data_IF_660953805815
#
_entry.id   IF_660953805815
#
_cell.length_a   1.000
_cell.length_b   1.000
_cell.length_c   1.000
_cell.angle_alpha   90.00
_cell.angle_beta   90.00
_cell.angle_gamma   90.00
#
_symmetry.space_group_name_H-M   'P 1'
#
loop_
_entity.id
_entity.type
_entity.pdbx_description
1 polymer ?
#
# COMPACT_ATOMS: atom_id res chain seq x y z
N UNK A 1 -16.92 -26.57 -3.17
CA UNK A 1 -17.35 -25.82 -2.16
C UNK A 1 -17.15 -24.76 -1.92
N UNK A 2 -18.28 -23.81 -2.33
CA UNK A 2 -18.28 -22.39 -1.91
C UNK A 2 -18.24 -22.32 -0.52
N UNK A 3 -17.55 -21.84 0.49
CA UNK A 3 -17.88 -21.49 1.93
C UNK A 3 -18.70 -20.01 1.20
N UNK A 4 -20.01 -20.39 2.05
CA UNK A 4 -20.75 -18.89 2.05
C UNK A 4 -19.92 -18.10 2.93
N UNK A 5 -20.30 -16.54 2.23
CA UNK A 5 -19.58 -15.70 2.71
C UNK A 5 -20.76 -15.30 4.47
N UNK A 6 -19.29 -15.22 5.30
CA UNK A 6 -20.42 -14.62 6.66
C UNK A 6 -20.79 -13.37 6.82
N UNK A 7 -21.58 -13.25 6.89
CA UNK A 7 -22.49 -11.62 6.98
C UNK A 7 -22.03 -11.08 7.90
N UNK A 8 -21.02 -11.40 8.64
CA UNK A 8 -20.38 -10.01 9.79
C UNK A 8 -18.98 -10.85 10.40
N UNK A 9 -18.25 -9.64 10.50
CA UNK A 9 -17.18 -9.88 11.38
C UNK A 9 -17.21 -10.44 12.53
N UNK A 10 -16.38 -11.68 12.80
CA UNK A 10 -16.12 -12.77 14.04
C UNK A 10 -15.17 -11.91 14.49
N UNK A 11 -14.59 -12.44 15.87
CA UNK A 11 -13.43 -11.60 16.59
C UNK A 11 -11.93 -12.53 15.98
N UNK A 12 -11.96 -13.29 15.48
CA UNK A 12 -10.80 -13.56 14.56
C UNK A 12 -10.45 -12.58 13.42
N UNK A 13 -11.40 -12.38 12.81
CA UNK A 13 -11.17 -11.60 11.71
C UNK A 13 -11.15 -10.00 11.73
N UNK A 14 -11.78 -9.72 12.90
CA UNK A 14 -11.49 -8.34 13.41
C UNK A 14 -10.02 -7.97 14.16
N UNK A 15 -9.95 -9.56 15.03
CA UNK A 15 -8.03 -9.44 15.19
C UNK A 15 -7.31 -9.25 14.29
N UNK A 16 -7.13 -10.01 13.33
CA UNK A 16 -6.50 -10.54 12.30
C UNK A 16 -6.31 -8.92 10.89
N UNK A 17 -7.63 -8.23 10.83
CA UNK A 17 -7.55 -7.07 10.08
C UNK A 17 -6.75 -5.94 10.98
N UNK A 18 -7.08 -5.65 12.26
CA UNK A 18 -5.84 -5.13 13.02
C UNK A 18 -4.69 -5.75 13.13
N UNK A 19 -4.39 -6.74 13.02
CA UNK A 19 -3.04 -7.10 12.91
C UNK A 19 -2.00 -6.59 11.43
N UNK A 20 -2.71 -7.19 10.35
CA UNK A 20 -2.82 -6.51 9.21
C UNK A 20 -2.56 -4.95 9.21
N UNK A 21 -3.60 -4.05 9.53
CA UNK A 21 -2.61 -2.59 9.62
C UNK A 21 -2.17 -2.08 10.27
N UNK A 22 -1.82 -3.33 11.84
CA UNK A 22 -0.52 -2.88 12.62
C UNK A 22 0.56 -3.04 11.51
N UNK A 23 0.70 -4.48 11.18
CA UNK A 23 1.92 -4.76 10.37
C UNK A 23 1.94 -3.70 9.18
N UNK A 24 1.35 -3.25 8.38
CA UNK A 24 1.63 -2.51 6.84
C UNK A 24 1.71 -0.89 7.46
N UNK A 25 0.99 -0.58 9.01
CA UNK A 25 1.31 0.58 9.22
C UNK A 25 3.21 0.65 10.09
N UNK A 26 3.60 -0.29 10.87
CA UNK A 26 5.02 -0.39 11.32
C UNK A 26 6.09 -0.71 9.84
N UNK A 27 5.52 -1.32 8.78
CA UNK A 27 6.19 -1.73 7.78
C UNK A 27 7.12 -0.26 7.24
N UNK A 28 6.39 0.87 7.68
CA UNK A 28 7.67 2.08 6.87
C UNK A 28 8.58 2.06 8.34
N UNK A 29 8.57 2.29 9.35
CA UNK A 29 9.54 2.36 10.55
C UNK A 29 10.53 1.27 10.26
N UNK A 30 10.36 -0.36 9.60
CA UNK A 30 11.20 -0.83 9.76
C UNK A 30 11.94 -0.84 8.31
N UNK A 31 11.31 -0.40 6.92
CA UNK A 31 12.38 0.41 6.37
C UNK A 31 13.15 1.32 6.52
N UNK A 32 12.83 2.60 7.35
CA UNK A 32 13.29 3.27 7.79
C UNK A 32 14.86 2.92 8.65
N UNK A 33 14.56 1.77 9.95
CA UNK A 33 15.52 1.09 10.38
C UNK A 33 16.81 0.65 9.51
N UNK A 34 16.24 -0.46 8.45
CA UNK A 34 17.00 -1.02 7.69
C UNK A 34 17.82 0.15 6.83
N UNK A 35 17.67 1.27 6.17
CA UNK A 35 18.28 2.56 5.80
C UNK A 35 19.99 2.70 6.17
N UNK A 36 20.20 2.61 7.24
CA UNK A 36 21.57 2.72 7.23
C UNK A 36 22.36 2.00 7.03
N UNK A 37 21.52 0.74 6.87
CA UNK A 37 22.85 -0.35 6.42
C UNK A 37 22.30 -1.15 4.96
N UNK A 38 20.95 -1.19 4.80
CA UNK A 38 20.10 -1.78 3.45
C UNK A 38 19.54 -0.63 2.56
N UNK A 39 20.15 -0.02 1.37
CA UNK A 39 19.84 1.01 0.38
C UNK A 39 18.68 0.81 0.14
N UNK A 40 17.73 1.81 -0.41
CA UNK A 40 16.82 1.83 -0.34
C UNK A 40 16.02 0.78 -1.68
N UNK A 41 16.74 0.65 -3.46
CA UNK A 41 16.51 -0.18 -3.80
C UNK A 41 16.68 -1.29 -3.67
N UNK A 42 17.89 -1.56 -2.77
CA UNK A 42 18.65 -3.29 -2.60
C UNK A 42 17.30 -3.44 -0.99
N UNK A 43 16.64 -2.88 -0.74
CA UNK A 43 15.57 -3.36 0.59
C UNK A 43 14.32 -3.96 -0.41
N UNK A 44 13.80 -3.19 -1.63
CA UNK A 44 12.84 -3.70 -2.85
C UNK A 44 13.22 -4.76 -2.87
N UNK A 45 14.16 -4.89 -3.77
CA UNK A 45 15.09 -6.14 -4.26
C UNK A 45 14.72 -7.57 -3.47
N UNK A 46 15.44 -7.56 -2.38
CA UNK A 46 15.23 -8.52 -1.18
C UNK A 46 13.81 -8.65 -1.13
N UNK A 47 13.17 -7.45 -0.41
CA UNK A 47 11.41 -8.20 -0.23
C UNK A 47 11.21 -8.49 -1.27
N UNK A 48 10.84 -8.15 -2.57
CA UNK A 48 10.60 -8.91 -3.77
C UNK A 48 10.77 -10.12 -3.85
N UNK A 49 12.24 -10.50 -4.58
CA UNK A 49 12.49 -11.63 -4.40
C UNK A 49 12.31 -12.44 -3.18
N UNK A 50 11.97 -12.27 -2.16
CA UNK A 50 11.76 -13.08 -0.97
C UNK A 50 10.23 -13.96 -1.08
N UNK A 51 9.44 -12.45 -1.07
CA UNK A 51 8.06 -12.38 -1.44
C UNK A 51 7.75 -13.70 -2.42
N UNK A 52 8.41 -13.00 -3.65
CA UNK A 52 7.90 -14.02 -4.90
C UNK A 52 8.16 -15.23 -4.63
N UNK A 53 9.33 -15.80 -4.91
CA UNK A 53 9.89 -17.06 -4.02
C UNK A 53 8.67 -17.68 -3.20
N UNK A 54 8.44 -17.40 -2.03
CA UNK A 54 8.09 -17.48 -0.95
C UNK A 54 6.21 -17.77 -1.95
N UNK A 55 5.95 -17.24 -2.71
CA UNK A 55 4.20 -17.03 -3.46
C UNK A 55 4.43 -18.38 -4.26
N UNK A 56 5.24 -18.22 -4.93
CA UNK A 56 5.53 -19.27 -6.01
C UNK A 56 5.41 -20.73 -5.43
N UNK A 57 6.81 -20.96 -4.31
CA UNK A 57 6.28 -22.01 -3.56
C UNK A 57 4.44 -22.26 -2.86
N UNK A 58 4.08 -21.40 -2.60
CA UNK A 58 2.50 -21.59 -2.11
C UNK A 58 1.52 -21.93 -2.97
N UNK A 59 1.59 -21.06 -4.04
CA UNK A 59 0.87 -21.09 -5.40
C UNK A 59 0.75 -22.91 -5.98
N UNK A 60 2.50 -23.08 -6.06
CA UNK A 60 2.54 -24.82 -5.87
C UNK A 60 2.29 -25.48 -5.21
N UNK A 61 2.02 -25.35 -3.92
CA UNK A 61 1.33 -26.43 -2.71
C UNK A 61 -0.07 -25.93 -3.24
N UNK A 62 -0.71 -25.52 -3.22
CA UNK A 62 -2.05 -24.82 -3.60
C UNK A 62 -2.66 -25.42 -5.00
N UNK A 63 -1.88 -26.16 -5.76
CA UNK A 63 -2.04 -26.49 -7.28
C UNK A 63 -2.69 -25.18 -8.08
N UNK A 64 -2.19 -23.68 -7.69
CA UNK A 64 -2.49 -22.49 -8.39
C UNK A 64 -1.73 -22.65 -9.71
N UNK A 65 -2.16 -22.58 -10.40
CA UNK A 65 -1.42 -22.20 -12.30
C UNK A 65 -1.14 -20.81 -12.83
N UNK A 66 -0.23 -20.15 -12.99
CA UNK A 66 0.28 -18.69 -13.18
C UNK A 66 0.56 -18.92 -14.91
N UNK A 67 -0.65 -18.82 -15.50
CA UNK A 67 -0.70 -18.48 -16.71
C UNK A 67 -0.13 -17.32 -17.15
N UNK A 68 1.23 -17.30 -17.47
CA UNK A 68 2.24 -16.07 -17.70
C UNK A 68 2.28 -15.81 -19.54
N UNK A 69 1.73 -16.30 -19.75
CA UNK A 69 1.38 -16.60 -21.97
C UNK A 69 -0.09 -16.32 -21.49
N UNK A 70 -1.04 -15.45 -22.42
CA UNK A 70 -2.44 -15.39 -22.10
C UNK A 70 -2.75 -13.66 -22.15
N UNK A 71 -3.88 -13.73 -22.23
CA UNK A 71 -4.99 -12.36 -21.67
C UNK A 71 -4.14 -11.47 -20.64
N UNK A 72 -3.54 -12.04 -19.52
CA UNK A 72 -3.04 -11.41 -18.47
C UNK A 72 -1.88 -10.86 -18.25
N UNK A 73 -1.23 -10.93 -19.93
CA UNK A 73 0.56 -11.05 -19.55
C UNK A 73 0.58 -9.50 -19.83
N UNK A 74 -0.47 -8.55 -20.70
CA UNK A 74 0.01 -7.00 -20.55
C UNK A 74 -0.67 -6.29 -19.45
N UNK A 75 -1.92 -6.46 -18.91
CA UNK A 75 -2.07 -5.96 -17.81
C UNK A 75 -1.78 -6.72 -16.80
N UNK A 76 -1.05 -7.61 -16.54
CA UNK A 76 0.04 -8.09 -15.21
C UNK A 76 1.49 -7.40 -16.01
N UNK A 77 1.96 -7.13 -16.74
CA UNK A 77 3.04 -6.59 -16.74
C UNK A 77 2.82 -4.59 -16.25
N UNK A 78 2.07 -4.28 -17.14
CA UNK A 78 1.95 -2.95 -16.78
C UNK A 78 1.46 -2.60 -14.94
N UNK A 79 0.67 -3.96 -14.44
CA UNK A 79 0.25 -3.61 -12.34
C UNK A 79 1.56 -4.11 -12.25
N UNK A 80 2.23 -4.91 -12.41
CA UNK A 80 3.80 -5.46 -11.56
C UNK A 80 4.80 -4.26 -12.40
N UNK A 81 4.97 -3.20 -13.27
CA UNK A 81 5.68 -1.99 -13.63
C UNK A 81 5.37 -1.11 -12.52
N UNK A 82 3.71 -0.39 -12.28
CA UNK A 82 3.50 0.66 -11.76
C UNK A 82 3.49 0.10 -10.46
N UNK A 83 3.17 -0.92 -9.77
CA UNK A 83 3.84 -1.90 -8.51
C UNK A 83 5.22 -1.63 -8.12
N UNK A 84 6.40 -2.21 -8.83
CA UNK A 84 8.01 -2.02 -8.73
C UNK A 84 8.15 -0.33 -8.65
N UNK A 85 7.55 0.24 -9.41
CA UNK A 85 8.02 2.07 -9.61
C UNK A 85 7.79 1.85 -8.33
N UNK A 86 6.13 2.06 -7.60
CA UNK A 86 5.23 2.67 -6.62
C UNK A 86 6.17 2.23 -5.19
N UNK A 87 7.05 0.93 -5.45
CA UNK A 87 7.81 0.50 -4.36
C UNK A 87 9.51 1.26 -4.58
N UNK A 88 9.82 1.05 -5.31
CA UNK A 88 11.04 2.28 -5.45
C UNK A 88 10.74 3.67 -5.08
N UNK A 89 9.81 4.41 -5.43
CA UNK A 89 9.69 5.45 -5.42
C UNK A 89 9.11 6.04 -3.72
N UNK A 90 8.28 5.15 -3.26
CA UNK A 90 8.18 4.96 -1.74
C UNK A 90 9.73 4.70 -0.93
N UNK A 91 10.26 4.13 -1.48
CA UNK A 91 11.55 3.88 -0.32
C UNK A 91 12.33 4.87 -0.66
N UNK A 92 12.58 5.38 -1.93
CA UNK A 92 13.93 6.35 -2.07
C UNK A 92 12.91 7.57 -1.21
N UNK A 93 11.93 7.42 -1.62
CA UNK A 93 11.52 8.79 -0.57
C UNK A 93 11.72 8.78 0.70
N UNK A 94 11.54 7.78 1.47
CA UNK A 94 11.66 7.69 2.50
C UNK A 94 12.89 8.04 3.27
N UNK A 95 13.80 8.04 2.22
CA UNK A 95 15.65 8.30 2.72
C UNK A 95 15.36 9.85 2.92
N UNK A 96 14.05 10.49 2.53
CA UNK A 96 13.89 12.43 2.39
C UNK A 96 12.90 12.73 3.16
N UNK A 97 12.36 11.58 3.89
CA UNK A 97 10.84 12.32 4.66
C UNK A 97 11.10 11.19 5.83
N UNK A 98 9.85 11.91 6.68
CA UNK A 98 9.97 10.64 8.07
C UNK A 98 8.94 9.40 7.67
N UNK A 99 8.68 8.44 8.31
CA UNK A 99 8.10 7.34 8.38
C UNK A 99 6.47 7.59 8.67
N UNK A 100 6.44 8.54 9.62
CA UNK A 100 4.96 9.14 10.03
C UNK A 100 4.31 9.95 8.61
N UNK A 101 5.25 10.69 8.58
CA UNK A 101 4.61 11.28 6.65
C UNK A 101 4.46 10.82 5.89
N UNK A 102 5.37 9.65 5.85
CA UNK A 102 5.29 8.39 4.29
C UNK A 102 4.29 7.82 4.70
N UNK A 103 3.65 7.03 5.80
CA UNK A 103 2.45 6.57 5.70
C UNK A 103 1.31 7.59 5.50
N UNK A 104 1.12 8.42 5.95
CA UNK A 104 0.09 9.23 5.69
C UNK A 104 0.09 9.72 4.36
N UNK A 105 0.84 9.85 3.67
CA UNK A 105 0.89 10.57 2.53
C UNK A 105 0.74 9.38 1.39
N UNK A 106 1.03 8.09 1.47
CA UNK A 106 0.93 6.94 0.44
C UNK A 106 -0.99 6.38 0.72
N UNK A 107 -1.38 6.55 2.01
CA UNK A 107 -2.76 6.61 1.67
C UNK A 107 -3.44 7.21 1.39
N UNK A 108 -2.96 7.72 0.59
CA UNK A 108 -3.75 9.34 -0.53
C UNK A 108 -4.34 8.00 -1.50
N UNK A 109 -3.55 6.86 -2.40
CA UNK A 109 -3.98 5.98 -3.01
C UNK A 109 -5.44 5.87 -3.62
N UNK A 110 -6.27 5.56 -2.34
CA UNK A 110 -7.95 5.57 -2.65
C UNK A 110 -8.21 6.79 -3.58
N UNK A 111 -7.81 7.90 -3.07
CA UNK A 111 -8.56 9.23 -3.48
C UNK A 111 -8.51 9.03 -4.84
N UNK A 112 -6.69 8.32 -5.67
CA UNK A 112 -6.54 8.38 -6.76
C UNK A 112 -7.18 7.41 -7.62
N UNK A 113 -7.64 6.16 -7.35
CA UNK A 113 -9.12 5.09 -7.52
C UNK A 113 -10.11 5.66 -7.75
N UNK A 114 -10.30 6.31 -6.80
CA UNK A 114 -11.80 7.32 -6.75
C UNK A 114 -11.99 8.04 -7.74
N UNK A 115 -10.62 9.43 -8.50
CA UNK A 115 -11.11 10.19 -9.42
C UNK A 115 -10.92 9.26 -10.67
N UNK A 116 -9.88 8.29 -10.75
CA UNK A 116 -9.37 7.82 -12.05
C UNK A 116 -10.90 6.87 -12.65
N UNK A 117 -11.43 6.10 -11.60
CA UNK A 117 -12.74 5.36 -12.41
C UNK A 117 -14.00 6.25 -12.38
N UNK A 118 -13.69 7.46 -11.10
CA UNK A 118 -15.28 8.67 -11.75
C UNK A 118 -15.06 8.98 -13.32
N UNK A 119 -13.36 9.48 -13.83
CA UNK A 119 -13.17 9.90 -14.83
C UNK A 119 -13.44 9.13 -16.25
N UNK A 120 -12.82 7.33 -15.94
CA UNK A 120 -13.24 6.46 -17.15
C UNK A 120 -14.37 6.15 -17.36
N UNK A 121 -15.56 5.76 -15.85
CA UNK A 121 -16.79 5.52 -16.19
C UNK A 121 -17.65 6.02 -15.30
N UNK A 122 -18.42 6.83 -16.59
CA UNK A 122 -20.13 7.62 -16.68
C UNK A 122 -20.96 6.69 -15.49
N UNK A 123 -20.57 5.51 -15.00
CA UNK A 123 -21.63 5.01 -13.92
C UNK A 123 -20.84 4.89 -12.98
N UNK A 124 -19.82 5.46 -12.45
CA UNK A 124 -18.94 5.39 -11.26
C UNK A 124 -18.98 6.95 -10.65
N UNK A 125 -19.58 7.92 -10.74
CA UNK A 125 -19.85 9.40 -10.69
C UNK A 125 -19.68 9.52 -9.22
N UNK A 126 -18.60 9.82 -8.75
CA UNK A 126 -18.54 10.46 -7.02
C UNK A 126 -19.79 11.36 -6.83
N UNK A 127 -20.73 11.07 -5.82
CA UNK A 127 -21.29 11.71 -5.01
C UNK A 127 -21.26 12.90 -4.21
N UNK A 128 -21.61 13.56 -4.02
CA UNK A 128 -21.53 14.98 -3.57
C UNK A 128 -20.56 14.84 -1.79
N UNK A 129 -20.99 13.86 -1.09
CA UNK A 129 -20.67 13.55 -0.11
C UNK A 129 -19.35 13.00 -0.32
N UNK A 130 -19.26 12.16 -1.05
CA UNK A 130 -17.68 11.86 -1.37
C UNK A 130 -16.67 12.65 -2.35
N UNK A 131 -17.47 13.85 -2.64
CA UNK A 131 -16.51 14.99 -2.96
C UNK A 131 -15.98 16.00 -2.46
N UNK A 132 -17.03 16.12 -0.83
CA UNK A 132 -16.49 16.51 0.06
C UNK A 132 -15.38 15.94 0.42
N UNK A 133 -15.37 14.90 0.74
CA UNK A 133 -14.47 14.08 1.73
C UNK A 133 -13.26 14.13 0.78
N UNK A 134 -12.81 13.79 -0.12
CA UNK A 134 -12.00 14.23 -1.28
C UNK A 134 -11.20 15.79 -0.94
N UNK A 135 -12.35 16.40 -0.93
CA UNK A 135 -11.38 17.98 -0.86
C UNK A 135 -11.09 18.36 0.45
N UNK A 136 -11.75 17.36 1.72
CA UNK A 136 -10.96 17.78 2.94
C UNK A 136 -9.79 17.00 3.25
N UNK A 137 -9.78 15.82 2.01
CA UNK A 137 -8.30 14.95 2.18
C UNK A 137 -7.19 15.58 1.76
N UNK A 138 -7.68 16.37 0.63
CA UNK A 138 -6.39 16.88 -0.42
C UNK A 138 -6.58 18.36 0.25
N UNK A 139 -7.29 19.47 1.23
CA UNK A 139 -6.87 20.24 1.62
C UNK A 139 -5.76 19.86 2.90
N UNK A 140 -6.21 19.13 3.65
CA UNK A 140 -5.65 18.17 4.77
C UNK A 140 -3.81 18.14 4.06
N UNK A 141 -3.92 17.22 3.06
CA UNK A 141 -2.84 16.73 2.48
C UNK A 141 -2.35 17.95 2.26
N UNK A 142 -2.23 19.08 1.57
CA UNK A 142 -1.66 20.02 1.25
C UNK A 142 -1.46 21.21 2.36
N UNK A 143 -1.84 21.35 2.99
CA UNK A 143 -1.08 21.66 4.69
C UNK A 143 -0.27 21.26 5.30
N UNK A 144 -0.22 19.40 5.07
CA UNK A 144 1.29 18.77 5.42
C UNK A 144 2.22 18.95 4.76
N UNK A 145 1.81 18.71 3.57
CA UNK A 145 2.86 18.99 2.11
C UNK A 145 3.48 20.47 2.39
N UNK A 146 3.06 21.45 2.05
CA UNK A 146 3.24 22.75 2.21
C UNK A 146 4.34 22.72 4.06
N UNK A 147 3.42 22.14 5.06
CA UNK A 147 4.81 22.22 5.90
C UNK A 147 6.48 21.53 5.68
N UNK A 148 6.35 20.29 4.92
CA UNK A 148 7.57 19.41 4.26
C UNK A 148 8.71 21.09 3.66
N UNK A 149 8.21 21.98 2.78
CA UNK A 149 9.48 23.17 2.44
C UNK A 149 9.91 23.78 3.77
N UNK A 150 9.25 23.71 4.98
CA UNK A 150 9.75 24.76 5.90
C UNK A 150 11.17 24.04 6.92
N UNK A 151 11.93 24.57 6.65
CA UNK A 151 13.41 24.05 7.29
C UNK A 151 13.09 23.63 9.00
N UNK A 152 12.56 22.04 9.08
CA UNK A 152 12.99 21.54 10.49
C UNK A 152 14.47 20.87 10.72
N UNK A 153 14.75 20.75 12.02
CA UNK A 153 15.95 20.27 13.00
C UNK A 153 15.77 18.93 11.75
N UNK A 154 15.16 18.35 11.09
CA UNK A 154 15.65 16.97 9.75
C UNK A 154 15.90 17.44 8.63
N UNK A 155 15.73 18.84 8.29
CA UNK A 155 15.42 19.03 6.88
C UNK A 155 14.72 19.86 6.40
N UNK A 156 14.24 20.04 4.94
CA UNK A 156 13.05 19.84 4.21
C UNK A 156 12.86 18.71 3.79
N UNK A 157 11.43 18.01 3.94
CA UNK A 157 10.94 16.72 3.60
C UNK A 157 10.03 16.77 2.55
N UNK A 158 10.26 17.88 1.58
CA UNK A 158 9.33 17.97 0.06
C UNK A 158 9.27 17.43 -0.50
N UNK A 159 10.44 16.57 -1.10
CA UNK A 159 11.06 15.97 -2.08
C UNK A 159 10.89 14.20 -1.94
N UNK A 160 10.69 13.94 -0.18
CA UNK A 160 10.38 12.58 0.01
C UNK A 160 8.87 12.52 -0.13
N UNK A 161 8.25 13.68 0.08
CA UNK A 161 6.44 13.80 -0.04
C UNK A 161 6.34 13.46 -1.02
N UNK A 162 6.52 14.74 -2.12
CA UNK A 162 6.41 14.10 -3.20
C UNK A 162 6.46 13.14 -4.04
N UNK A 163 7.70 11.95 -3.98
CA UNK A 163 7.76 10.81 -3.99
C UNK A 163 7.28 10.02 -3.58
N UNK A 164 6.58 9.70 -2.46
CA UNK A 164 5.42 8.90 -1.93
C UNK A 164 4.44 9.71 -2.38
N UNK A 165 3.76 10.42 -2.81
CA UNK A 165 2.41 11.16 -3.51
C UNK A 165 2.41 10.37 -4.74
N UNK A 166 3.55 10.04 -5.46
CA UNK A 166 3.93 9.84 -7.04
C UNK A 166 3.57 8.44 -6.53
N UNK A 167 3.86 7.82 -5.43
CA UNK A 167 3.99 5.92 -5.32
C UNK A 167 2.15 6.08 -5.12
N UNK A 168 1.86 6.85 -4.38
CA UNK A 168 0.30 6.43 -4.36
C UNK A 168 -0.24 6.75 -5.65
N UNK A 169 -0.13 7.40 -6.17
CA UNK A 169 -0.43 7.68 -7.35
C UNK A 169 -0.47 6.27 -8.39
N UNK A 170 0.90 5.97 -8.13
CA UNK A 170 1.18 4.46 -9.31
C UNK A 170 0.58 3.54 -8.67
N UNK A 171 0.54 3.28 -7.08
CA UNK A 171 -0.75 2.04 -6.43
C UNK A 171 -1.90 2.45 -6.64
N UNK A 172 -3.24 3.77 -6.80
CA UNK A 172 -3.90 3.81 -6.89
C UNK A 172 -4.21 3.13 -8.67
N UNK A 173 -3.24 3.12 -9.64
CA UNK A 173 -3.33 3.34 -11.22
C UNK A 173 -2.66 1.28 -11.09
N UNK A 174 -2.30 1.21 -10.53
CA UNK A 174 -2.11 -0.57 -10.43
C UNK A 174 -3.61 -0.94 -9.77
N UNK A 175 -4.13 -0.41 -8.97
CA UNK A 175 -5.54 -1.15 -8.47
C UNK A 175 -6.34 -0.88 -9.66
N UNK A 176 -6.68 0.36 -10.26
CA UNK A 176 -7.64 0.60 -11.60
C UNK A 176 -6.77 -1.03 -12.85
N UNK A 177 -5.38 -0.45 -12.99
CA UNK A 177 -5.33 -1.53 -14.16
C UNK A 177 -5.74 -3.19 -13.43
N UNK A 178 -5.66 -3.33 -12.38
CA UNK A 178 -6.52 -5.14 -11.98
C UNK A 178 -7.79 -4.44 -12.04
N UNK A 179 -8.67 -3.61 -11.66
CA UNK A 179 -10.35 -3.54 -11.29
C UNK A 179 -10.31 -3.57 -12.84
N UNK A 180 -9.65 -2.97 -14.42
CA UNK A 180 -10.47 -3.06 -15.82
C UNK A 180 -10.07 -3.97 -16.30
N UNK A 181 -9.21 -5.20 -16.13
CA UNK A 181 -8.52 -6.23 -17.10
C UNK A 181 -8.71 -7.41 -16.31
N UNK A 182 -8.55 -8.21 -16.76
CA UNK A 182 -8.89 -9.82 -17.09
C UNK A 182 -8.16 -10.20 -15.69
N UNK A 183 -7.31 -8.98 -14.93
CA UNK A 183 -6.70 -9.92 -13.69
C UNK A 183 -7.90 -9.43 -12.63
N UNK A 184 -8.69 -8.64 -12.71
CA UNK A 184 -10.25 -8.41 -11.63
C UNK A 184 -10.81 -9.63 -11.71
N UNK A 185 -10.76 -10.86 -12.57
CA UNK A 185 -11.48 -13.00 -12.27
C UNK A 185 -10.53 -13.09 -11.58
N UNK A 186 -9.09 -12.91 -11.83
CA UNK A 186 -8.14 -14.03 -11.71
C UNK A 186 -7.71 -14.10 -10.26
N UNK A 187 -7.31 -14.93 -9.36
CA UNK A 187 -6.97 -15.15 -8.14
C UNK A 187 -5.71 -14.28 -7.85
N UNK A 188 -6.06 -14.17 -6.40
CA UNK A 188 -5.43 -12.87 -6.24
C UNK A 188 -3.99 -13.66 -5.56
N UNK A 189 -3.90 -14.61 -5.91
CA UNK A 189 -2.33 -14.59 -5.94
C UNK A 189 -1.23 -14.80 -6.95
N UNK A 190 -2.32 -14.86 -8.67
CA UNK A 190 -1.72 -14.76 -9.65
C UNK A 190 -1.96 -13.13 -9.68
N UNK A 191 -2.78 -12.22 -9.30
CA UNK A 191 -2.22 -10.50 -9.94
C UNK A 191 -0.98 -10.40 -8.60
N UNK A 192 -0.65 -10.68 -7.64
CA UNK A 192 0.15 -10.85 -6.89
C UNK A 192 1.50 -11.21 -7.05
N UNK A 193 1.36 -12.38 -7.83
CA UNK A 193 2.77 -12.99 -8.75
C UNK A 193 2.97 -12.09 -9.99
N UNK A 194 2.49 -11.10 -10.54
CA UNK A 194 2.71 -10.28 -11.92
C UNK A 194 2.88 -9.35 -11.16
N UNK A 195 2.64 -8.98 -9.42
CA UNK A 195 2.93 -7.73 -8.74
C UNK A 195 4.63 -7.54 -9.02
N UNK A 196 4.63 -8.98 -7.94
CA UNK A 196 6.27 -9.16 -7.44
C UNK A 196 7.03 -9.79 -8.49
N UNK A 197 6.61 -10.55 -8.98
CA UNK A 197 7.68 -11.20 -10.49
C UNK A 197 8.06 -10.12 -11.08
N UNK A 198 7.73 -9.33 -11.03
CA UNK A 198 8.14 -7.96 -12.18
C UNK A 198 8.91 -6.99 -10.94
N UNK A 199 8.71 -6.79 -10.07
CA UNK A 199 9.41 -6.38 -8.83
C UNK A 199 10.66 -7.01 -9.17
N UNK A 200 10.42 -8.28 -8.63
CA UNK A 200 11.94 -9.28 -8.18
C UNK A 200 12.63 -8.86 -9.37
N UNK A 201 12.32 -8.51 -10.84
CA UNK A 201 13.35 -8.27 -12.12
C UNK A 201 13.65 -6.90 -12.12
N UNK A 202 12.55 -6.31 -12.20
CA UNK A 202 12.92 -4.54 -12.45
C UNK A 202 13.65 -3.90 -11.14
N UNK A 203 13.42 -4.17 -10.04
CA UNK A 203 14.53 -3.59 -8.48
C UNK A 203 15.74 -3.80 -8.50
N UNK A 204 16.29 -5.13 -8.64
CA UNK A 204 17.54 -5.13 -8.61
C UNK A 204 18.43 -4.45 -9.75
N UNK A 205 17.58 -4.36 -10.92
CA UNK A 205 18.04 -3.41 -11.99
C UNK A 205 18.25 -1.98 -11.57
N UNK A 206 16.94 -1.80 -11.10
CA UNK A 206 16.74 -0.57 -10.62
C UNK A 206 18.35 0.14 -9.43
N UNK A 207 17.71 -0.77 -8.26
CA UNK A 207 19.38 -0.63 -7.59
C UNK A 207 21.09 -0.36 -8.29
N UNK A 208 21.15 -1.28 -9.15
CA UNK A 208 22.37 -1.50 -10.07
C UNK A 208 22.98 0.13 -11.06
N UNK A 209 21.65 0.34 -11.59
CA UNK A 209 21.55 1.53 -12.21
C UNK A 209 21.84 2.74 -11.10
N UNK A 210 21.49 3.19 -10.02
CA UNK A 210 21.32 3.98 -8.84
C UNK A 210 22.86 4.39 -8.55
N UNK A 211 23.26 3.06 -8.08
CA UNK A 211 24.42 2.86 -7.56
C UNK A 211 24.46 2.42 -6.34
N UNK A 212 23.56 1.92 -6.23
CA UNK A 212 23.18 1.80 -4.43
C UNK A 212 24.28 0.01 -4.23
N UNK A 213 25.08 -0.12 -2.97
CA UNK A 213 25.63 -1.21 -3.46
C UNK A 213 25.04 -2.18 -2.08
N UNK A 214 25.63 -3.43 -2.51
CA UNK A 214 25.07 -4.35 -1.72
C UNK A 214 25.71 -3.90 -0.14
N UNK A 215 24.83 -4.67 0.73
CA UNK A 215 25.54 -4.59 2.06
C UNK A 215 26.52 -5.61 2.66
N UNK A 216 27.66 -5.45 3.03
CA UNK A 216 28.82 -6.10 2.92
C UNK A 216 28.65 -6.74 4.53
N UNK A 217 28.17 -6.29 5.24
CA UNK A 217 27.66 -6.54 6.65
C UNK A 217 26.54 -6.57 6.99
N UNK A 218 25.72 -7.06 7.87
CA UNK A 218 24.12 -7.47 8.25
C UNK A 218 24.07 -7.15 10.14
N UNK A 219 23.89 -6.35 10.32
CA UNK A 219 23.19 -6.53 11.72
C UNK A 219 21.70 -7.17 12.21
N UNK A 220 21.83 -7.87 12.80
CA UNK A 220 20.26 -8.67 12.83
C UNK A 220 19.29 -7.80 13.21
N UNK A 221 19.31 -6.59 13.16
CA UNK A 221 17.98 -5.50 13.13
C UNK A 221 17.97 -5.29 11.50
N UNK A 222 19.25 -5.21 10.54
CA UNK A 222 18.73 -5.37 9.01
C UNK A 222 18.44 -6.67 8.89
N UNK A 223 18.80 -7.44 9.21
CA UNK A 223 18.29 -8.94 8.26
C UNK A 223 16.25 -8.91 9.45
N UNK A 224 16.30 -8.94 10.12
CA UNK A 224 15.13 -8.98 10.95
C UNK A 224 13.83 -8.01 10.36
N UNK A 225 14.39 -7.07 10.16
CA UNK A 225 13.53 -6.00 9.44
C UNK A 225 13.41 -6.37 7.48
N UNK A 226 14.46 -7.11 7.46
CA UNK A 226 14.49 -7.51 5.54
C UNK A 226 13.42 -8.52 5.95
N UNK A 227 13.10 -9.66 6.74
CA UNK A 227 12.53 -10.85 6.82
C UNK A 227 10.98 -10.10 7.22
N UNK A 228 11.21 -9.34 8.57
CA UNK A 228 9.68 -8.22 8.58
C UNK A 228 8.91 -8.07 7.21
N UNK A 229 9.94 -7.43 6.17
CA UNK A 229 8.98 -6.93 4.98
C UNK A 229 8.88 -7.71 4.00
N UNK A 230 9.70 -9.04 3.70
CA UNK A 230 10.01 -9.70 2.74
C UNK A 230 8.64 -11.06 3.43
N UNK A 231 8.84 -11.77 4.11
CA UNK A 231 8.31 -12.53 4.88
C UNK A 231 6.99 -12.22 5.27
N UNK A 232 6.80 -11.59 6.53
CA UNK A 232 5.64 -10.93 7.49
C UNK A 232 4.66 -10.30 6.28
N UNK A 233 5.26 -8.96 6.36
CA UNK A 233 4.36 -7.85 5.33
C UNK A 233 4.02 -8.34 4.11
N UNK A 234 4.92 -8.61 3.31
CA UNK A 234 4.87 -8.69 1.89
C UNK A 234 4.32 -10.34 1.35
N UNK A 235 4.55 -11.37 2.01
CA UNK A 235 3.96 -12.77 1.61
C UNK A 235 3.03 -12.86 2.76
N UNK A 236 2.62 -12.92 4.00
CA UNK A 236 2.21 -13.66 5.20
C UNK A 236 1.13 -12.50 5.14
N UNK A 237 1.14 -10.95 5.21
CA UNK A 237 -0.11 -10.50 5.70
C UNK A 237 -0.94 -10.04 4.50
N UNK A 238 -0.44 -10.25 2.81
CA UNK A 238 -0.99 -10.58 1.82
C UNK A 238 -2.02 -11.60 1.93
N UNK A 239 -1.33 -12.77 1.92
CA UNK A 239 -2.23 -14.18 1.91
C UNK A 239 -3.49 -14.10 3.32
N UNK A 240 -2.56 -13.61 4.50
CA UNK A 240 -3.96 -13.20 5.29
C UNK A 240 -5.25 -12.66 5.31
N UNK A 241 -4.71 -11.11 4.31
CA UNK A 241 -5.78 -10.46 3.77
C UNK A 241 -6.62 -10.89 2.66
N UNK A 242 -5.80 -11.45 2.00
CA UNK A 242 -6.89 -12.20 0.43
C UNK A 242 -8.01 -13.57 1.10
N UNK A 243 -7.57 -13.90 2.24
CA UNK A 243 -7.91 -14.94 3.17
C UNK A 243 -9.55 -14.38 3.74
N UNK A 244 -9.44 -12.92 4.34
CA UNK A 244 -9.99 -12.33 5.04
C UNK A 244 -11.27 -12.15 3.67
N UNK A 245 -10.71 -11.49 2.62
CA UNK A 245 -11.42 -10.89 1.10
C UNK A 245 -12.30 -12.15 0.63
N UNK A 246 -11.95 -13.44 0.72
CA UNK A 246 -12.69 -14.37 0.73
C UNK A 246 -14.00 -14.97 1.22
N UNK A 247 -13.53 -14.35 2.54
CA UNK A 247 -14.47 -15.19 3.45
C UNK A 247 -15.90 -13.91 3.90
N UNK A 248 -15.33 -12.71 4.11
CA UNK A 248 -16.23 -11.46 4.99
C UNK A 248 -16.21 -10.63 3.93
N UNK A 249 -17.39 -9.80 3.82
CA UNK A 249 -17.73 -8.95 3.34
C UNK A 249 -16.96 -7.41 2.90
N UNK A 250 -16.09 -7.42 1.49
CA UNK A 250 -14.92 -6.69 1.21
C UNK A 250 -15.32 -5.29 1.89
N UNK A 251 -16.16 -4.72 1.95
CA UNK A 251 -16.84 -3.40 2.37
C UNK A 251 -16.08 -3.27 4.31
N UNK A 252 -16.41 -4.45 5.03
CA UNK A 252 -16.15 -4.51 6.20
C UNK A 252 -14.38 -4.33 6.22
N UNK A 253 -13.93 -5.40 5.71
CA UNK A 253 -12.88 -5.55 5.30
C UNK A 253 -11.82 -4.41 4.89
N UNK A 254 -12.18 -3.61 4.23
CA UNK A 254 -11.47 -2.58 3.85
C UNK A 254 -11.80 -1.60 4.78
N UNK A 255 -13.19 -1.47 5.63
CA UNK A 255 -12.66 -0.08 6.23
C UNK A 255 -11.66 -0.24 7.19
N UNK A 256 -11.28 -1.30 7.94
CA UNK A 256 -9.84 -1.59 8.79
C UNK A 256 -8.91 -1.14 8.23
N UNK A 257 -8.79 -0.94 6.94
CA UNK A 257 -7.27 0.06 6.33
C UNK A 257 -6.82 1.32 7.01
N UNK A 258 -7.77 2.19 7.61
CA UNK A 258 -8.04 3.61 7.44
C UNK A 258 -7.23 3.34 9.03
N UNK A 259 -6.92 2.31 9.97
CA UNK A 259 -6.11 2.01 10.65
C UNK A 259 -4.62 2.17 10.38
N UNK A 260 -4.29 1.80 9.39
CA UNK A 260 -3.07 1.70 8.93
C UNK A 260 -2.14 2.84 9.47
N UNK A 261 -2.61 4.06 8.88
CA UNK A 261 -1.57 5.30 8.61
C UNK A 261 -1.82 5.51 10.04
N UNK A 262 -2.87 5.30 10.93
CA UNK A 262 -3.16 5.65 12.65
C UNK A 262 -2.28 5.03 13.30
N UNK A 263 -1.93 3.84 12.73
CA UNK A 263 -0.83 2.80 13.70
C UNK A 263 0.69 3.14 12.86
N UNK A 264 0.92 3.33 11.62
CA UNK A 264 2.38 3.71 11.09
C UNK A 264 2.98 5.00 11.97
N UNK A 265 2.03 5.99 11.72
CA UNK A 265 2.06 7.60 12.29
C UNK A 265 2.45 7.17 14.19
N UNK A 266 1.68 6.08 14.83
CA UNK A 266 2.19 6.02 15.83
C UNK A 266 3.08 5.33 16.40
N UNK A 267 3.53 4.21 15.43
CA UNK A 267 4.41 3.31 15.62
C UNK A 267 6.03 4.85 15.23
N UNK A 268 5.88 5.50 14.14
CA UNK A 268 6.90 6.34 13.93
C UNK A 268 7.24 7.34 15.10
N UNK A 269 6.54 7.52 15.93
CA UNK A 269 6.49 8.85 16.69
C UNK A 269 7.30 8.27 18.07
N UNK A 270 6.61 6.60 18.17
CA UNK A 270 7.27 5.62 19.24
C UNK A 270 8.48 5.27 19.33
N UNK A 271 8.85 4.44 17.85
CA UNK A 271 9.92 3.85 17.79
C UNK A 271 10.98 4.57 17.19
N UNK A 272 10.70 5.83 16.06
CA UNK A 272 12.03 6.53 15.89
C UNK A 272 11.89 8.10 16.49
N UNK A 273 11.37 8.45 17.96
CA UNK A 273 11.27 9.71 18.21
C UNK A 273 10.74 10.36 17.10
N UNK A 274 10.16 10.24 16.29
CA UNK A 274 9.69 11.37 14.88
C UNK A 274 8.50 12.01 15.50
N UNK A 275 8.84 13.66 15.47
CA UNK A 275 8.06 14.51 15.45
C UNK A 275 6.39 14.69 14.91
N UNK A 276 5.33 14.26 15.65
CA UNK A 276 3.80 14.15 15.24
C UNK A 276 3.39 15.51 14.90
N UNK A 277 3.85 16.25 13.77
CA UNK A 277 3.20 17.54 13.58
C UNK A 277 1.60 17.68 13.59
N UNK A 278 1.33 18.91 14.09
CA UNK A 278 0.07 19.60 14.42
C UNK A 278 -0.87 19.34 12.83
N UNK A 279 0.31 20.00 12.08
CA UNK A 279 -0.21 19.87 10.02
C UNK A 279 -0.28 18.28 9.47
N UNK A 280 0.75 17.49 10.52
CA UNK A 280 0.63 15.93 9.88
C UNK A 280 -0.74 15.23 10.58
N UNK A 281 -1.04 15.70 11.61
CA UNK A 281 -2.18 15.26 12.55
C UNK A 281 -3.50 15.46 12.11
N UNK A 282 -3.55 16.78 11.33
CA UNK A 282 -4.93 17.26 10.55
C UNK A 282 -4.82 16.54 9.18
N UNK A 283 -3.53 16.27 8.86
CA UNK A 283 -3.89 15.36 7.46
C UNK A 283 -3.95 13.79 7.77
N UNK A 284 -3.85 13.21 8.60
CA UNK A 284 -3.88 12.10 9.06
C UNK A 284 -5.31 11.71 9.76
N UNK A 285 -6.54 12.57 10.23
CA UNK A 285 -7.32 12.93 10.42
C UNK A 285 -8.45 13.36 8.98
N UNK A 286 -8.25 13.85 8.23
CA UNK A 286 -8.32 14.26 7.12
C UNK A 286 -8.54 13.41 6.14
N UNK A 287 -7.36 12.55 5.97
CA UNK A 287 -7.71 11.33 5.30
C UNK A 287 -8.72 10.41 5.78
N UNK A 288 -8.07 10.54 6.93
CA UNK A 288 -8.99 9.19 6.98
C UNK A 288 -10.78 9.54 7.24
N UNK A 289 -11.38 10.88 7.58
CA UNK A 289 -12.29 11.37 7.38
C UNK A 289 -12.74 11.22 5.54
N UNK A 290 -12.27 11.82 4.98
CA UNK A 290 -12.05 11.76 3.65
C UNK A 290 -11.98 10.10 3.16
N UNK A 291 -11.57 8.71 3.51
CA UNK A 291 -11.96 7.67 3.34
C UNK A 291 -13.45 6.96 3.75
N UNK A 292 -13.55 7.67 4.89
CA UNK A 292 -14.67 7.65 5.40
C UNK A 292 -15.30 7.99 4.30
N UNK A 293 -15.86 9.27 3.96
CA UNK A 293 -16.96 9.47 3.64
C UNK A 293 -16.76 9.22 1.95
N UNK A 294 -15.91 8.93 1.66
CA UNK A 294 -15.66 7.89 0.30
C UNK A 294 -16.57 6.66 0.14
N UNK A 295 -16.28 6.15 1.35
CA UNK A 295 -16.74 4.32 1.24
C UNK A 295 -18.17 4.45 1.80
N UNK A 296 -18.40 5.65 2.00
CA UNK A 296 -20.57 6.08 2.04
C UNK A 296 -20.96 5.14 0.80
N UNK A 297 -21.69 3.83 0.87
CA UNK A 297 -22.50 4.12 -0.70
C UNK A 297 -24.14 5.01 -0.13
N UNK A 298 -24.91 5.06 -1.55
CA UNK A 298 -26.17 5.85 -1.56
C UNK A 298 -26.90 4.86 -0.49
N UNK A 299 -28.19 4.99 0.09
CA UNK A 299 -28.75 4.60 0.27
C UNK A 299 -29.46 4.00 -0.83
N UNK A 300 -29.71 2.75 -0.96
CA UNK A 300 -30.60 1.63 -1.80
C UNK A 300 -31.71 2.48 -2.33
N UNK A 301 -32.08 3.04 -3.34
CA UNK A 301 -33.44 3.90 -3.75
C UNK A 301 -34.36 2.28 -3.66
N UNK A 302 -35.12 2.11 -3.00
CA UNK A 302 -36.10 0.86 -3.00
C UNK A 302 -37.06 1.83 -3.97
N UNK A 303 -37.02 1.39 -5.44
CA UNK A 303 -38.42 1.55 -6.08
C UNK A 303 -39.61 1.62 -5.69
N UNK A 304 -40.44 2.05 -5.33
CA UNK A 304 -41.74 1.73 -4.91
C UNK A 304 -42.20 1.39 -6.53
N UNK A 305 -42.62 -0.18 -6.03
CA UNK A 305 -43.76 -1.24 -6.57
C UNK A 305 -44.89 -0.85 -7.14
#
# INVERSE_FOLDING_TARGET
MSASARPHLDLVAVLSLLLCCMLWGLNQVSIKLALPEVPALVQVSIRSIVAFVLLLGWMRWRGLRWHWLGPSLLPGLLAGFLFATEFALAFVGLQHTTAARGVVFINTSPFVVALVLAALHRGERLMPLQSVGLLIAFAALAAAFGEGFSLTAAGTTWRGDLMILVAAVLWGLTTVTIRLSVLRSAPSEVTLAWQLGVAALLSPLAALVHGDAWPQSWSLLAIGSMVYQGVIVTFASYLLWFWLLTRYPATQVQAFVLLTPVFGTLSAGLLLDEPITPALLLALVGICLGLVLLNRRPPVRTSPA
#
